data_IF_338633631138
#
_entry.id   IF_338633631138
#
_cell.length_a   1.000
_cell.length_b   1.000
_cell.length_c   1.000
_cell.angle_alpha   90.00
_cell.angle_beta   90.00
_cell.angle_gamma   90.00
#
_symmetry.space_group_name_H-M   'P 1'
#
loop_
_entity.id
_entity.type
_entity.pdbx_description
1 polymer ?
#
# COMPACT_ATOMS: atom_id res chain seq x y z
N UNK A 1 -13.35 9.28 11.19
CA UNK A 1 -12.45 9.70 12.04
C UNK A 1 -11.14 8.14 12.12
N UNK A 2 -10.59 8.52 12.37
CA UNK A 2 -9.79 7.18 12.32
C UNK A 2 -9.48 6.15 13.43
N UNK A 3 -9.75 5.02 13.71
CA UNK A 3 -10.56 4.10 14.77
C UNK A 3 -8.73 3.89 15.62
N UNK A 4 -8.00 3.75 16.50
CA UNK A 4 -7.01 3.06 17.14
C UNK A 4 -7.45 1.67 17.67
N UNK A 5 -6.63 0.63 17.42
CA UNK A 5 -7.08 -0.37 18.02
C UNK A 5 -5.41 -0.43 19.32
N UNK A 6 -5.50 -1.68 19.73
CA UNK A 6 -4.39 -2.23 20.24
C UNK A 6 -3.52 -2.11 20.07
N UNK A 7 -1.62 -1.60 21.10
CA UNK A 7 -0.58 -1.26 20.09
C UNK A 7 -0.56 -0.72 19.12
N UNK A 8 -1.26 -0.25 18.60
CA UNK A 8 -1.34 1.28 18.04
C UNK A 8 -2.13 0.84 16.81
N UNK A 9 -1.97 -0.42 16.40
CA UNK A 9 -2.91 -0.64 15.23
C UNK A 9 -4.16 0.48 14.49
N UNK A 10 -3.99 0.84 13.57
CA UNK A 10 -4.82 2.30 12.81
C UNK A 10 -5.67 2.24 11.90
N UNK A 11 -7.01 2.05 12.05
CA UNK A 11 -7.99 2.07 10.32
C UNK A 11 -8.44 3.41 10.23
N UNK A 12 -8.17 3.73 9.11
CA UNK A 12 -8.99 4.72 8.48
C UNK A 12 -9.85 4.33 6.80
N UNK A 13 -10.03 5.47 6.25
CA UNK A 13 -10.97 5.27 5.08
C UNK A 13 -9.84 6.15 4.11
N UNK A 14 -10.11 5.77 2.75
CA UNK A 14 -9.05 6.28 1.82
C UNK A 14 -9.60 8.52 1.74
N UNK A 15 -10.55 8.38 2.18
CA UNK A 15 -10.34 10.16 2.00
C UNK A 15 -10.42 10.65 3.37
N UNK A 16 -9.88 10.12 4.29
CA UNK A 16 -10.39 10.88 5.81
C UNK A 16 -8.92 11.82 6.36
N UNK A 17 -9.91 12.62 6.76
CA UNK A 17 -8.69 13.36 7.39
C UNK A 17 -8.52 14.73 5.99
N UNK A 18 -8.19 16.04 6.50
CA UNK A 18 -7.79 17.02 5.42
C UNK A 18 -6.53 16.50 3.97
N UNK A 19 -6.94 16.62 3.01
CA UNK A 19 -5.65 16.71 2.47
C UNK A 19 -4.83 17.53 1.85
N UNK A 20 -3.83 17.33 1.32
CA UNK A 20 -3.47 18.30 1.08
C UNK A 20 -2.75 18.53 -0.49
N UNK A 21 -3.00 19.60 -1.07
CA UNK A 21 -3.65 19.74 -2.60
C UNK A 21 -2.36 19.76 -3.42
N UNK A 22 -1.68 19.63 -4.60
CA UNK A 22 -0.67 19.93 -5.46
C UNK A 22 -1.31 19.59 -6.57
N UNK A 23 -1.43 20.57 -7.66
CA UNK A 23 -2.08 21.02 -8.58
C UNK A 23 -3.16 19.81 -8.81
N UNK A 24 -3.46 18.92 -9.59
CA UNK A 24 -4.13 18.10 -10.10
C UNK A 24 -4.54 17.03 -8.92
N UNK A 25 -3.51 17.10 -8.09
CA UNK A 25 -3.59 16.05 -6.98
C UNK A 25 -3.84 16.06 -5.35
N UNK A 26 -4.69 15.51 -5.10
CA UNK A 26 -4.93 15.55 -3.42
C UNK A 26 -4.19 14.42 -2.47
N UNK A 27 -3.59 14.28 -1.66
CA UNK A 27 -2.90 13.52 -1.15
C UNK A 27 -3.17 13.48 0.45
N UNK A 28 -4.06 11.99 0.79
CA UNK A 28 -4.11 12.10 2.16
C UNK A 28 -3.35 11.14 2.83
N UNK A 29 -2.22 11.18 4.11
CA UNK A 29 -1.91 10.71 4.95
C UNK A 29 -2.41 9.59 5.97
N UNK A 30 -2.39 8.60 5.25
CA UNK A 30 -2.54 7.30 6.87
C UNK A 30 -1.89 6.66 7.93
N UNK A 31 -0.48 6.59 7.29
CA UNK A 31 0.13 6.30 8.30
C UNK A 31 1.66 6.85 7.86
N UNK A 32 2.21 6.86 8.91
CA UNK A 32 3.43 7.95 8.68
C UNK A 32 4.08 8.18 9.83
N UNK A 33 5.23 9.43 10.36
CA UNK A 33 5.44 9.50 11.36
C UNK A 33 4.66 10.29 12.77
N UNK A 34 3.99 10.71 12.26
CA UNK A 34 2.94 11.68 12.68
C UNK A 34 2.13 10.76 13.31
N UNK A 35 1.89 9.59 13.00
CA UNK A 35 1.18 8.41 13.34
C UNK A 35 2.16 7.14 13.76
N UNK A 36 3.07 7.42 14.29
CA UNK A 36 3.75 6.20 15.12
C UNK A 36 4.83 5.71 14.17
N UNK A 37 4.74 5.67 12.80
CA UNK A 37 5.42 4.70 11.77
C UNK A 37 6.91 5.33 11.68
N UNK A 38 7.68 4.27 11.82
CA UNK A 38 8.68 4.49 11.75
C UNK A 38 9.85 4.05 10.65
N UNK A 39 8.94 3.48 9.96
CA UNK A 39 9.91 2.93 8.59
C UNK A 39 8.76 2.87 7.50
N UNK A 40 7.65 3.07 7.56
CA UNK A 40 6.83 3.08 6.77
C UNK A 40 5.77 4.28 6.35
N UNK A 41 5.44 4.19 5.30
CA UNK A 41 4.36 5.31 5.18
C UNK A 41 2.61 4.85 4.53
N UNK A 42 1.42 5.30 4.21
CA UNK A 42 0.79 4.94 3.63
C UNK A 42 0.16 6.25 3.50
N UNK A 43 -0.19 6.79 2.23
CA UNK A 43 -0.80 7.48 1.50
C UNK A 43 -1.67 7.18 0.17
N UNK A 44 -2.93 7.87 0.57
CA UNK A 44 -4.07 8.13 -0.76
C UNK A 44 -3.94 8.87 -2.00
N UNK A 45 -3.68 8.95 -2.67
CA UNK A 45 -3.38 9.89 -4.31
C UNK A 45 -5.00 9.97 -4.77
N UNK A 46 -5.18 11.31 -4.89
CA UNK A 46 -6.81 11.47 -5.95
C UNK A 46 -5.83 12.65 -7.17
N UNK A 47 -5.55 11.94 -8.17
CA UNK A 47 -5.50 12.45 -9.52
C UNK A 47 -6.53 13.07 -10.06
N UNK A 48 -6.92 13.89 -10.58
CA UNK A 48 -7.56 14.34 -11.48
C UNK A 48 -7.46 14.65 -12.81
N UNK A 49 -8.80 14.88 -13.46
CA UNK A 49 -8.16 14.73 -14.90
C UNK A 49 -7.23 16.04 -15.61
N UNK A 50 -5.94 15.22 -16.73
CA UNK A 50 -5.26 15.90 -17.25
C UNK A 50 -3.83 15.35 -16.72
N UNK A 51 -2.77 16.21 -17.09
CA UNK A 51 -1.19 15.53 -16.29
C UNK A 51 -1.03 16.48 -15.00
N UNK A 52 -0.72 15.15 -14.06
CA UNK A 52 -0.33 16.05 -12.56
C UNK A 52 0.92 16.73 -12.40
N UNK A 53 0.81 17.34 -11.71
CA UNK A 53 2.69 17.70 -10.73
C UNK A 53 3.01 16.47 -10.90
N UNK A 54 4.48 16.71 -10.77
CA UNK A 54 5.11 15.75 -10.48
C UNK A 54 5.60 15.35 -8.90
N UNK A 55 5.77 13.99 -9.01
CA UNK A 55 6.01 13.30 -7.74
C UNK A 55 6.84 12.62 -7.17
N UNK A 56 7.08 11.45 -6.47
CA UNK A 56 8.17 11.27 -6.30
C UNK A 56 9.66 11.90 -5.77
N UNK A 57 10.87 11.65 -6.13
CA UNK A 57 11.89 12.02 -6.04
C UNK A 57 12.19 12.51 -4.87
N UNK A 58 11.64 11.51 -3.69
CA UNK A 58 12.29 11.51 -2.31
C UNK A 58 13.37 10.25 -2.52
N UNK A 59 14.32 10.50 -1.01
CA UNK A 59 15.65 9.07 -0.93
C UNK A 59 15.05 8.14 -0.75
N UNK A 60 13.67 7.72 -0.67
CA UNK A 60 13.32 6.40 -0.27
C UNK A 60 12.55 5.80 -1.67
N UNK A 61 12.61 4.57 -1.05
CA UNK A 61 11.72 3.53 -2.15
C UNK A 61 10.21 3.87 -1.99
N UNK A 62 9.57 4.12 -3.10
CA UNK A 62 8.08 4.37 -2.88
C UNK A 62 7.68 3.36 -4.20
N UNK A 63 6.74 2.44 -3.50
CA UNK A 63 5.43 1.93 -4.56
C UNK A 63 4.58 2.40 -4.47
N UNK A 64 3.78 2.53 -5.32
CA UNK A 64 2.49 2.53 -5.95
C UNK A 64 1.20 1.63 -6.46
N UNK A 65 0.45 1.82 -6.12
CA UNK A 65 -0.60 0.86 -6.79
C UNK A 65 -1.99 1.27 -6.99
N UNK A 66 -2.27 0.96 -8.09
CA UNK A 66 -3.51 1.28 -8.62
C UNK A 66 -4.99 0.70 -8.26
N UNK A 67 -5.45 1.48 -7.59
CA UNK A 67 -6.56 1.22 -6.64
C UNK A 67 -8.18 1.54 -7.78
N UNK A 68 -7.95 2.28 -8.35
CA UNK A 68 -9.37 2.56 -9.49
C UNK A 68 -8.87 3.75 -10.60
N UNK A 69 -9.13 3.78 -11.51
CA UNK A 69 -9.37 4.79 -12.71
C UNK A 69 -8.05 3.96 -13.49
N UNK A 70 -7.69 4.55 -14.51
CA UNK A 70 -6.67 4.66 -15.59
C UNK A 70 -6.20 5.44 -15.94
N UNK A 71 -4.57 5.32 -16.51
CA UNK A 71 -4.33 6.58 -17.15
C UNK A 71 -2.72 6.11 -17.51
N UNK A 72 -1.57 7.25 -18.04
CA UNK A 72 -0.65 6.68 -18.12
C UNK A 72 0.52 7.87 -17.05
N UNK A 73 1.46 6.92 -16.82
CA UNK A 73 2.80 7.09 -15.83
C UNK A 73 4.19 7.09 -16.85
N UNK A 74 4.19 8.73 -16.83
CA UNK A 74 5.36 9.37 -17.55
C UNK A 74 6.27 9.51 -16.45
N UNK A 75 7.61 9.07 -17.18
CA UNK A 75 8.88 9.70 -15.91
C UNK A 75 9.86 9.08 -17.04
N UNK A 76 11.14 9.58 -17.35
CA UNK A 76 12.69 9.90 -17.45
C UNK A 76 12.66 9.10 -18.83
N UNK A 77 11.63 9.67 -20.07
CA UNK A 77 12.15 9.21 -21.25
C UNK A 77 10.83 8.02 -21.46
N UNK A 78 9.88 7.60 -20.86
CA UNK A 78 9.14 6.34 -20.71
C UNK A 78 7.74 6.63 -20.49
N UNK A 79 6.96 6.31 -21.08
CA UNK A 79 5.74 6.22 -20.57
C UNK A 79 5.24 5.24 -20.57
N UNK A 80 4.03 4.58 -19.86
CA UNK A 80 3.14 3.15 -19.37
C UNK A 80 2.00 3.61 -19.12
N UNK A 81 1.56 2.45 -20.16
CA UNK A 81 -0.07 2.30 -19.10
C UNK A 81 -0.22 2.01 -17.98
N UNK A 82 -1.35 2.45 -17.34
CA UNK A 82 -1.51 2.14 -15.94
C UNK A 82 -3.09 1.80 -15.55
N UNK A 83 -3.52 1.19 -14.84
CA UNK A 83 -4.89 0.57 -14.10
C UNK A 83 -5.03 0.17 -13.57
N UNK A 84 -6.36 -0.52 -12.62
CA UNK A 84 -7.06 -1.37 -12.16
C UNK A 84 -5.65 -2.36 -11.72
N UNK A 85 -5.41 -3.17 -10.60
CA UNK A 85 -4.32 -4.13 -10.38
C UNK A 85 -3.32 -4.23 -11.09
N UNK A 86 -2.45 -3.11 -11.35
CA UNK A 86 -1.20 -2.21 -11.32
C UNK A 86 -0.32 -2.03 -10.63
N UNK A 87 0.61 -2.84 -10.14
CA UNK A 87 1.41 -1.86 -9.05
C UNK A 87 2.84 -1.55 -9.75
N UNK A 88 3.62 -0.68 -9.31
CA UNK A 88 4.42 0.24 -9.89
C UNK A 88 6.11 0.71 -8.73
N UNK A 89 7.15 0.02 -9.06
CA UNK A 89 7.96 1.01 -7.77
C UNK A 89 9.09 2.16 -8.62
N UNK A 90 9.31 3.25 -7.94
CA UNK A 90 9.68 4.54 -7.97
C UNK A 90 11.18 4.31 -7.39
N UNK A 91 12.26 4.24 -8.13
CA UNK A 91 13.55 4.20 -7.35
C UNK A 91 13.61 5.68 -6.58
N UNK A 92 14.29 5.55 -5.41
CA UNK A 92 15.13 7.17 -5.11
C UNK A 92 15.62 8.17 -6.37
N UNK A 93 15.16 9.10 -5.90
CA UNK A 93 15.34 10.25 -6.38
C UNK A 93 14.53 10.47 -7.97
N UNK A 94 13.78 9.77 -8.40
CA UNK A 94 13.28 9.60 -9.60
C UNK A 94 11.87 10.06 -9.36
N UNK A 95 11.52 10.91 -10.35
CA UNK A 95 10.06 11.58 -10.36
C UNK A 95 9.27 10.81 -11.83
N UNK A 96 7.67 11.75 -11.21
CA UNK A 96 7.01 10.71 -12.00
C UNK A 96 5.75 11.71 -12.31
N UNK A 97 5.22 11.31 -13.48
CA UNK A 97 3.96 12.20 -13.56
C UNK A 97 2.58 11.30 -13.96
N UNK A 98 1.36 11.39 -13.49
CA UNK A 98 0.24 10.48 -14.21
C UNK A 98 -0.42 11.90 -14.72
N UNK A 99 -1.00 11.13 -16.08
CA UNK A 99 -2.15 11.51 -17.11
C UNK A 99 -3.53 10.99 -17.14
N UNK A 100 -4.48 11.48 -16.82
CA UNK A 100 -5.52 10.40 -16.81
C UNK A 100 -6.35 11.40 -17.58
N UNK A 101 -7.84 11.04 -17.83
CA UNK A 101 -9.17 11.74 -18.91
C UNK A 101 -9.98 12.02 -17.50
N UNK A 102 -10.11 11.02 -16.67
CA UNK A 102 -10.96 10.50 -15.34
C UNK A 102 -10.62 10.85 -14.19
N UNK A 103 -11.11 11.12 -12.50
CA UNK A 103 -10.50 10.39 -11.10
C UNK A 103 -10.07 9.17 -11.46
N UNK A 104 -8.67 9.38 -10.99
CA UNK A 104 -7.68 8.43 -10.61
C UNK A 104 -7.42 8.55 -9.10
N UNK A 105 -7.60 6.85 -8.70
CA UNK A 105 -6.77 6.82 -6.80
C UNK A 105 -5.81 5.94 -7.07
N UNK A 106 -4.74 6.43 -6.50
CA UNK A 106 -3.49 5.30 -6.27
C UNK A 106 -3.46 5.28 -4.66
N UNK A 107 -2.91 4.07 -3.90
CA UNK A 107 -2.65 3.91 -2.96
C UNK A 107 -0.80 3.90 -3.33
N UNK A 108 -0.49 4.40 -2.20
CA UNK A 108 1.37 4.82 -2.44
C UNK A 108 1.85 4.84 -0.91
N UNK A 109 3.37 3.85 -0.60
CA UNK A 109 4.22 3.76 0.63
C UNK A 109 5.54 4.19 0.04
N UNK A 110 5.93 4.45 1.25
CA UNK A 110 7.61 4.67 1.12
C UNK A 110 8.16 4.09 2.38
N UNK A 111 9.27 3.55 1.93
CA UNK A 111 10.55 3.03 3.03
C UNK A 111 11.69 3.04 2.37
N UNK A 112 12.72 3.34 3.29
CA UNK A 112 12.24 2.96 4.81
C UNK A 112 12.42 4.11 6.00
N UNK A 113 11.90 5.37 5.23
CA UNK A 113 11.85 6.51 5.55
C UNK A 113 10.59 6.65 5.37
N UNK A 114 9.43 7.09 6.49
CA UNK A 114 7.63 7.74 6.02
C UNK A 114 8.24 9.24 6.11
N UNK A 115 9.12 9.97 6.28
CA UNK A 115 9.27 11.50 6.60
C UNK A 115 8.98 12.35 4.69
N UNK A 116 8.65 13.14 4.88
CA UNK A 116 8.90 14.22 3.39
C UNK A 116 10.15 14.68 3.09
N UNK A 117 11.11 14.87 4.23
CA UNK A 117 12.55 15.46 3.98
C UNK A 117 12.98 14.84 2.76
N UNK A 118 13.54 14.90 1.75
CA UNK A 118 14.38 14.52 0.87
C UNK A 118 15.78 15.73 0.86
N UNK A 119 16.64 14.78 0.54
CA UNK A 119 17.80 15.66 -0.35
C UNK A 119 18.18 15.03 -1.38
N UNK A 120 18.29 16.23 -1.60
CA UNK A 120 18.46 15.65 -3.76
C UNK A 120 18.89 13.96 -3.88
N UNK A 121 18.63 13.27 -4.60
CA UNK A 121 19.60 11.96 -4.45
C UNK A 121 19.10 12.32 -6.13
N UNK A 122 20.29 11.21 -6.99
CA UNK A 122 20.39 11.21 -7.94
C UNK A 122 19.18 10.10 -8.64
N UNK A 123 18.73 10.25 -9.23
CA UNK A 123 17.67 9.05 -9.65
C UNK A 123 17.78 8.15 -10.03
N UNK A 124 17.36 7.00 -9.21
CA UNK A 124 17.52 5.17 -9.91
C UNK A 124 17.65 4.74 -10.85
N UNK A 125 16.75 5.50 -12.09
CA UNK A 125 15.95 4.65 -12.70
C UNK A 125 14.76 5.05 -13.15
N UNK A 126 14.61 4.10 -14.55
CA UNK A 126 12.45 4.76 -14.97
C UNK A 126 12.15 3.52 -13.51
N UNK A 127 10.90 3.99 -13.36
CA UNK A 127 10.05 3.09 -12.97
C UNK A 127 9.46 1.30 -13.66
N UNK A 128 9.65 0.87 -12.07
CA UNK A 128 9.30 -0.46 -12.71
C UNK A 128 7.49 -1.01 -12.77
N UNK A 129 6.57 -1.05 -13.83
CA UNK A 129 5.58 -1.55 -14.07
C UNK A 129 5.10 -2.80 -13.86
N UNK A 130 4.20 -3.54 -13.13
CA UNK A 130 3.89 -5.14 -12.79
C UNK A 130 3.02 -4.90 -12.52
N UNK A 131 1.94 -5.92 -13.81
CA UNK A 131 0.74 -6.56 -13.58
C UNK A 131 0.11 -7.43 -12.65
N UNK A 132 -1.41 -7.52 -11.70
CA UNK A 132 -1.07 -8.44 -11.23
C UNK A 132 -1.55 -9.62 -11.86
N UNK A 133 -1.93 -9.81 -12.90
CA UNK A 133 -2.23 -11.00 -13.60
C UNK A 133 -0.89 -11.65 -14.25
N UNK A 134 0.04 -10.80 -14.03
CA UNK A 134 1.45 -11.72 -14.56
C UNK A 134 2.35 -12.21 -13.35
N UNK A 135 1.65 -12.21 -12.27
CA UNK A 135 2.24 -12.42 -11.25
C UNK A 135 2.22 -13.85 -10.57
N UNK A 136 2.71 -14.75 -9.81
CA UNK A 136 2.32 -15.72 -9.56
C UNK A 136 1.91 -16.03 -8.28
N UNK A 137 0.45 -17.34 -8.72
CA UNK A 137 -0.26 -16.88 -7.72
C UNK A 137 0.13 -17.96 -6.72
N UNK A 138 0.71 -17.62 -5.37
CA UNK A 138 0.90 -18.39 -4.25
C UNK A 138 0.07 -18.71 -3.40
N UNK A 139 -0.47 -20.01 -2.81
CA UNK A 139 -1.24 -20.08 -1.59
C UNK A 139 -0.68 -20.51 0.13
N UNK A 140 -1.22 -20.10 1.03
CA UNK A 140 -0.88 -20.38 2.33
C UNK A 140 -1.96 -20.71 3.00
N UNK A 141 -2.70 -21.95 3.58
CA UNK A 141 -3.53 -22.29 3.80
C UNK A 141 -4.47 -22.11 2.59
N UNK A 142 -5.65 -21.94 3.09
CA UNK A 142 -6.75 -21.30 2.31
C UNK A 142 -7.16 -20.43 1.80
N UNK A 143 -5.51 -19.13 1.67
CA UNK A 143 -5.74 -18.01 1.27
C UNK A 143 -4.18 -18.12 -0.23
N UNK A 144 -4.69 -16.83 -0.84
CA UNK A 144 -3.81 -16.52 -2.12
C UNK A 144 -3.05 -15.41 -1.96
N UNK A 145 -2.11 -15.06 -2.40
CA UNK A 145 -1.05 -13.64 -2.41
C UNK A 145 -0.26 -14.16 -4.05
N UNK A 146 -0.14 -12.87 -4.29
CA UNK A 146 0.84 -12.58 -5.35
C UNK A 146 1.59 -11.15 -5.12
N UNK A 147 3.14 -11.40 -4.99
CA UNK A 147 4.03 -10.55 -4.83
C UNK A 147 3.78 -9.32 -6.24
N UNK A 148 3.90 -8.18 -6.28
CA UNK A 148 4.11 -7.21 -7.36
C UNK A 148 5.10 -7.06 -7.73
N UNK A 149 5.96 -6.65 -5.94
CA UNK A 149 7.18 -6.11 -6.26
C UNK A 149 7.77 -6.76 -4.93
N UNK A 150 9.41 -6.51 -4.56
CA UNK A 150 10.15 -7.64 -3.95
C UNK A 150 11.42 -6.84 -4.02
N UNK A 151 12.56 -7.52 -3.74
CA UNK A 151 13.99 -7.57 -4.15
C UNK A 151 14.31 -8.33 -5.25
N UNK A 152 13.27 -9.02 -5.72
CA UNK A 152 13.32 -9.82 -7.06
C UNK A 152 12.95 -8.97 -8.03
N UNK A 153 11.47 -8.39 -7.92
CA UNK A 153 10.81 -7.44 -8.64
C UNK A 153 10.98 -6.69 -8.87
N UNK A 154 11.89 -5.19 -9.62
CA UNK A 154 11.85 -3.81 -9.17
C UNK A 154 12.65 -3.87 -8.44
N UNK A 155 13.22 -4.67 -7.55
CA UNK A 155 14.86 -4.28 -6.98
C UNK A 155 14.46 -3.61 -5.82
N UNK A 156 13.46 -3.26 -5.27
CA UNK A 156 12.94 -2.58 -3.83
C UNK A 156 13.02 -3.84 -2.74
N UNK A 157 13.68 -2.70 -2.16
CA UNK A 157 13.51 -3.41 -0.62
C UNK A 157 12.52 -3.59 0.16
N UNK A 158 11.00 -3.13 -0.37
CA UNK A 158 9.72 -3.11 0.30
C UNK A 158 9.42 -3.97 -1.07
N UNK A 159 8.19 -4.62 0.11
CA UNK A 159 7.35 -6.13 -1.15
C UNK A 159 6.28 -5.60 -0.99
N UNK A 160 5.58 -5.31 -1.75
CA UNK A 160 4.38 -4.98 -2.09
C UNK A 160 3.28 -5.96 -3.23
N UNK A 161 2.55 -6.83 -2.05
CA UNK A 161 1.11 -8.24 -2.68
C UNK A 161 -0.21 -7.36 -2.46
N UNK A 162 -1.01 -8.59 -3.30
CA UNK A 162 -2.07 -8.50 -3.41
C UNK A 162 -2.58 -9.64 -2.60
N UNK A 163 -3.56 -10.09 -1.90
CA UNK A 163 -3.68 -11.15 -1.05
C UNK A 163 -5.36 -11.14 -0.97
N UNK A 164 -5.66 -12.59 -0.92
CA UNK A 164 -7.04 -12.69 -0.36
C UNK A 164 -7.59 -13.77 0.59
N UNK A 165 -8.37 -13.75 1.36
CA UNK A 165 -8.78 -14.16 2.29
C UNK A 165 -10.59 -14.48 2.01
N UNK A 166 -10.64 -15.73 2.32
CA UNK A 166 -12.15 -16.52 2.23
C UNK A 166 -12.76 -16.19 3.31
N UNK A 167 -14.23 -16.52 3.10
CA UNK A 167 -15.12 -16.20 4.44
C UNK A 167 -14.17 -16.68 5.88
N UNK A 168 -14.64 -16.14 6.87
CA UNK A 168 -13.65 -16.76 7.96
C UNK A 168 -12.73 -15.82 8.48
N UNK A 169 -12.48 -16.16 9.90
CA UNK A 169 -11.26 -15.26 10.64
C UNK A 169 -9.45 -16.13 10.27
N UNK A 170 -9.03 -15.14 10.29
CA UNK A 170 -7.66 -15.77 10.19
C UNK A 170 -7.55 -15.88 11.02
N UNK A 171 -5.76 -16.68 11.09
CA UNK A 171 -5.54 -17.24 13.09
C UNK A 171 -4.31 -15.43 12.93
N UNK A 172 -4.66 -15.45 14.63
CA UNK A 172 -3.80 -14.35 14.75
C UNK A 172 -2.33 -14.42 14.86
N UNK A 173 -1.65 -13.83 14.34
CA UNK A 173 -0.71 -12.95 13.95
C UNK A 173 0.26 -12.07 13.96
N UNK A 174 1.63 -12.20 14.15
CA UNK A 174 1.87 -10.72 14.49
C UNK A 174 3.85 -11.30 13.11
N UNK A 175 4.09 -9.77 12.46
CA UNK A 175 5.28 -9.56 11.82
C UNK A 175 6.34 -8.86 12.53
N UNK A 176 7.71 -8.74 12.36
CA UNK A 176 8.92 -8.20 12.99
C UNK A 176 8.78 -7.26 12.23
N UNK A 177 8.21 -6.40 11.61
CA UNK A 177 8.23 -5.21 10.61
C UNK A 177 7.00 -4.83 10.95
N UNK A 178 6.57 -3.10 10.15
CA UNK A 178 5.64 -2.60 9.96
C UNK A 178 5.06 -2.92 8.68
N UNK A 179 3.70 -3.31 9.09
CA UNK A 179 2.80 -3.32 7.36
C UNK A 179 1.86 -2.36 7.40
N UNK A 180 1.57 -2.06 6.07
CA UNK A 180 0.20 -1.34 5.78
C UNK A 180 -0.56 -1.90 4.62
N UNK A 181 -1.79 -1.91 5.33
CA UNK A 181 -2.61 -2.22 4.49
C UNK A 181 -3.93 -1.63 3.51
N UNK A 182 -4.37 -1.86 2.50
CA UNK A 182 -5.72 -1.09 1.94
C UNK A 182 -6.58 -2.19 1.36
N UNK A 183 -7.30 -2.56 2.14
CA UNK A 183 -8.87 -3.23 1.59
C UNK A 183 -9.32 -3.08 -0.01
N UNK A 184 -8.93 -3.69 -0.89
CA UNK A 184 -9.70 -3.88 -2.05
C UNK A 184 -10.83 -3.99 -2.49
N UNK A 185 -11.84 -5.48 -1.73
CA UNK A 185 -12.80 -5.44 -2.09
C UNK A 185 -13.48 -6.22 -0.89
N UNK A 186 -14.41 -6.50 -0.66
CA UNK A 186 -14.92 -7.21 0.08
C UNK A 186 -15.28 -6.45 1.71
N UNK A 187 -15.65 -7.15 2.70
CA UNK A 187 -16.40 -6.47 3.83
C UNK A 187 -15.45 -7.42 4.92
N UNK A 188 -15.09 -6.84 6.35
CA UNK A 188 -14.54 -7.56 7.46
C UNK A 188 -14.73 -7.06 8.53
N UNK A 189 -13.31 -7.43 9.12
CA UNK A 189 -13.16 -6.96 10.79
C UNK A 189 -11.82 -6.93 10.80
N UNK A 190 -10.95 -5.70 11.02
CA UNK A 190 -9.71 -5.77 11.38
C UNK A 190 -9.38 -6.08 13.11
N UNK A 191 -8.98 -6.55 13.65
CA UNK A 191 -8.46 -7.56 14.92
C UNK A 191 -7.19 -6.84 15.30
N UNK A 192 -7.04 -6.54 16.33
CA UNK A 192 -5.91 -6.13 17.36
C UNK A 192 -5.77 -6.10 18.63
N UNK A 193 -4.94 -7.29 19.01
CA UNK A 193 -5.63 -7.78 20.53
C UNK A 193 -6.81 -8.37 20.86
N UNK A 194 -7.76 -7.57 21.32
CA UNK A 194 -8.84 -7.92 22.15
C UNK A 194 -9.71 -7.04 21.49
N UNK A 195 -9.44 -5.92 20.51
CA UNK A 195 -10.24 -4.76 19.60
C UNK A 195 -10.16 -5.19 18.41
N UNK A 196 -11.14 -4.78 17.80
CA UNK A 196 -11.81 -4.98 16.46
C UNK A 196 -12.14 -3.96 15.66
N UNK A 197 -12.60 -3.66 14.77
CA UNK A 197 -13.39 -2.48 13.73
C UNK A 197 -13.98 -3.09 12.93
N UNK A 198 -14.73 -2.48 12.28
CA UNK A 198 -15.38 -3.05 10.95
C UNK A 198 -14.07 -2.29 9.72
N UNK A 199 -14.04 -3.60 8.08
CA UNK A 199 -13.28 -2.53 7.43
C UNK A 199 -13.75 -3.26 5.88
N UNK A 200 -13.95 -2.37 4.99
CA UNK A 200 -14.28 -2.47 3.83
C UNK A 200 -13.23 -1.65 2.71
N UNK A 201 -13.87 -2.03 1.54
CA UNK A 201 -13.30 -1.76 0.31
C UNK A 201 -12.85 0.38 0.33
N UNK A 202 -11.63 0.12 0.45
CA UNK A 202 -10.93 1.59 0.98
C UNK A 202 -10.63 1.68 1.96
N UNK A 203 -10.65 0.76 3.02
CA UNK A 203 -10.09 1.08 4.04
C UNK A 203 -8.55 0.83 4.40
N UNK A 204 -8.07 1.82 4.87
CA UNK A 204 -6.45 1.63 5.56
C UNK A 204 -6.37 1.63 6.41
N UNK A 205 -5.32 0.61 6.69
CA UNK A 205 -4.65 0.09 7.88
C UNK A 205 -2.96 0.00 8.19
N UNK A 206 -2.76 1.01 9.12
CA UNK A 206 -1.18 0.42 9.76
C UNK A 206 -1.31 -0.52 11.28
N UNK A 207 -0.17 -1.32 10.93
CA UNK A 207 0.37 -2.21 11.70
C UNK A 207 1.79 -1.90 11.97
N UNK A 208 1.92 -1.79 13.47
CA UNK A 208 3.52 -1.68 13.75
C UNK A 208 3.91 -3.00 14.21
N UNK A 209 5.16 -2.73 14.27
CA UNK A 209 6.50 -4.27 14.58
C UNK A 209 5.53 -5.07 15.97
N UNK A 210 5.39 -6.40 15.46
CA UNK A 210 4.70 -7.28 16.44
C UNK A 210 3.32 -6.95 17.22
N UNK A 211 3.00 -6.44 16.50
CA UNK A 211 1.18 -6.38 16.96
C UNK A 211 0.93 -7.07 16.45
N UNK A 212 0.22 -7.88 17.19
CA UNK A 212 -0.95 -9.10 17.59
C UNK A 212 -2.15 -8.80 16.46
N UNK A 213 -2.42 -9.56 15.70
CA UNK A 213 -3.77 -8.69 14.30
C UNK A 213 -4.07 -9.98 13.98
N UNK A 214 -5.37 -9.81 13.06
CA UNK A 214 -5.65 -10.93 11.98
C UNK A 214 -6.78 -9.80 11.40
N UNK A 215 -6.93 -10.32 9.99
CA UNK A 215 -8.62 -9.93 9.31
C UNK A 215 -9.16 -11.03 8.90
N UNK A 216 -10.39 -10.93 9.54
CA UNK A 216 -11.79 -11.18 9.43
C UNK A 216 -12.27 -11.20 8.25
N UNK A 217 -12.86 -11.86 7.32
CA UNK A 217 -13.29 -11.67 6.49
C UNK A 217 -15.01 -12.09 6.73
N UNK A 218 -15.66 -11.28 6.76
CA UNK A 218 -17.25 -11.33 7.38
C UNK A 218 -18.58 -11.39 6.14
N UNK A 219 -17.83 -11.26 5.16
CA UNK A 219 -18.43 -11.12 3.41
C UNK A 219 -18.86 -12.82 2.93
N UNK A 220 -19.65 -12.88 2.03
CA UNK A 220 -19.66 -14.13 1.68
C UNK A 220 -18.68 -14.95 0.02
N UNK A 221 -17.90 -13.96 -0.25
CA UNK A 221 -17.33 -13.87 -1.26
C UNK A 221 -15.50 -13.48 -0.48
N UNK A 222 -14.40 -13.66 -1.62
CA UNK A 222 -13.34 -13.47 -0.97
C UNK A 222 -13.03 -11.61 -0.87
N UNK A 223 -12.37 -11.13 0.49
CA UNK A 223 -11.59 -9.78 0.91
C UNK A 223 -10.23 -10.25 -0.02
N UNK A 224 -10.17 -9.10 -0.81
CA UNK A 224 -8.97 -8.98 -0.84
C UNK A 224 -8.33 -7.55 -0.24
N UNK A 225 -6.94 -7.62 -0.11
CA UNK A 225 -6.35 -6.82 -0.05
C UNK A 225 -4.83 -6.30 -0.40
N UNK A 226 -4.67 -5.00 -0.48
CA UNK A 226 -3.21 -5.09 -0.52
C UNK A 226 -2.54 -4.46 0.64
N UNK A 227 -1.09 -5.45 0.55
CA UNK A 227 -0.41 -5.29 1.88
C UNK A 227 1.08 -4.68 1.00
N UNK A 228 1.61 -3.96 1.77
CA UNK A 228 3.23 -3.25 1.68
C UNK A 228 3.91 -3.41 3.29
N UNK A 229 4.91 -3.93 3.44
CA UNK A 229 5.77 -4.24 4.42
C UNK A 229 7.53 -3.78 4.07
N UNK A 230 8.00 -3.76 5.08
CA UNK A 230 9.34 -3.24 5.13
C UNK A 230 10.29 -3.57 6.16
N UNK A 231 11.50 -4.77 6.14
CA UNK A 231 12.07 -4.98 4.40
C UNK A 231 11.15 -5.66 3.68
N UNK A 232 11.85 -6.11 2.89
CA UNK A 232 11.28 -6.91 1.45
C UNK A 232 11.34 -8.28 2.36
N UNK A 233 10.14 -9.42 2.17
CA UNK A 233 10.34 -10.75 2.52
C UNK A 233 9.25 -11.76 2.03
N UNK A 234 8.89 -12.73 2.30
CA UNK A 234 7.52 -13.10 2.17
C UNK A 234 6.41 -12.70 2.64
N UNK A 235 5.11 -12.56 2.28
CA UNK A 235 3.63 -12.52 3.34
C UNK A 235 3.55 -13.99 3.52
N UNK A 236 3.92 -14.95 3.40
CA UNK A 236 3.49 -15.43 4.38
C UNK A 236 4.15 -16.18 5.51
N UNK A 237 5.37 -15.64 5.74
CA UNK A 237 5.84 -15.24 7.62
C UNK A 237 5.21 -14.54 8.04
N UNK A 238 4.64 -15.33 9.42
CA UNK A 238 4.14 -15.23 10.58
C UNK A 238 4.77 -15.79 11.34
N UNK A 239 4.60 -15.19 12.73
CA UNK A 239 4.76 -15.20 13.94
C UNK A 239 3.63 -15.35 14.99
N UNK A 240 3.52 -16.68 15.49
CA UNK A 240 2.10 -16.79 16.90
C UNK A 240 3.07 -16.84 18.27
N UNK A 241 2.35 -16.52 19.33
CA UNK A 241 2.55 -16.69 20.74
C UNK A 241 2.55 -17.88 20.54
N UNK A 242 3.66 -18.82 21.31
CA UNK A 242 3.42 -20.06 21.19
C UNK A 242 2.35 -21.03 22.54
#
# INVERSE_FOLDING_TARGET
MAIELTGGCRVSSLQEGTPRGHGTVRAWQHAGRDSGAAAISLRVLQVGPGRSSALGGGACDEVVYVFEGAGVLHSIGNSRRIGPDTGFYVPPGTRFEVETSAPMTLVSSRCPDPGEAAEAVTPGGPPTVVRLDECIRETTGDRWYRVLLDHHIGRSQVTQFVGAIPPGRAPDHYHEYEEVLCILQGRGRMWAGDRSTPIERGSCIYLPRRQMHCVENTGESELRLLGVFYPSGSPAVRYSEG
#
